data_IF_408282009223
#
_entry.id   IF_408282009223
#
_cell.length_a   1.000
_cell.length_b   1.000
_cell.length_c   1.000
_cell.angle_alpha   90.00
_cell.angle_beta   90.00
_cell.angle_gamma   90.00
#
_symmetry.space_group_name_H-M   'P 1'
#
loop_
_entity.id
_entity.type
_entity.pdbx_description
1 polymer ?
#
# COMPACT_ATOMS: atom_id res chain seq x y z
N UNK A 1 -10.51 14.24 -7.73
CA UNK A 1 -10.70 12.84 -7.68
C UNK A 1 -10.01 11.53 -8.55
N UNK A 2 -10.98 11.65 -9.74
CA UNK A 2 -10.34 10.52 -10.60
C UNK A 2 -9.04 10.86 -11.01
N UNK A 3 -8.81 11.93 -10.98
CA UNK A 3 -7.07 12.32 -11.85
C UNK A 3 -5.85 11.66 -10.70
N UNK A 4 -6.29 11.65 -9.58
CA UNK A 4 -5.28 10.89 -9.19
C UNK A 4 -5.14 9.50 -9.16
N UNK A 5 -6.34 8.53 -9.24
CA UNK A 5 -6.52 7.24 -9.13
C UNK A 5 -5.61 6.66 -10.37
N UNK A 6 -5.83 7.78 -11.93
CA UNK A 6 -5.19 7.80 -13.16
C UNK A 6 -3.65 7.42 -12.75
N UNK A 7 -3.24 8.92 -12.24
CA UNK A 7 -1.72 8.73 -11.64
C UNK A 7 -1.37 7.89 -10.93
N UNK A 8 -1.56 7.13 -9.97
CA UNK A 8 -1.51 6.20 -9.01
C UNK A 8 -1.42 4.67 -9.98
N UNK A 9 -2.21 4.82 -11.05
CA UNK A 9 -2.45 3.51 -11.60
C UNK A 9 -0.74 3.71 -12.68
N UNK A 10 -0.58 4.47 -13.40
CA UNK A 10 0.65 4.90 -13.70
C UNK A 10 2.08 4.59 -13.02
N UNK A 11 1.97 4.95 -12.17
CA UNK A 11 3.26 4.53 -10.67
C UNK A 11 3.72 3.19 -10.40
N UNK A 12 2.44 2.33 -10.28
CA UNK A 12 1.94 0.87 -10.46
C UNK A 12 2.83 0.54 -11.48
N UNK A 13 2.22 0.84 -12.36
CA UNK A 13 3.10 0.18 -14.08
C UNK A 13 4.36 -0.06 -14.28
N UNK A 14 5.34 1.30 -13.47
CA UNK A 14 6.94 1.98 -13.98
C UNK A 14 7.23 0.70 -13.04
N UNK A 15 6.57 0.59 -11.74
CA UNK A 15 7.91 -0.61 -10.74
C UNK A 15 7.09 -1.38 -10.55
N UNK A 16 7.53 -2.71 -11.40
CA UNK A 16 6.57 -4.09 -11.68
C UNK A 16 7.30 -4.83 -10.84
N UNK A 17 6.62 -5.77 -10.17
CA UNK A 17 7.40 -6.95 -9.17
C UNK A 17 6.04 -8.03 -8.79
N UNK A 18 6.41 -8.73 -7.76
CA UNK A 18 5.98 -9.73 -7.07
C UNK A 18 4.68 -9.48 -5.98
N UNK A 19 4.74 -8.09 -5.84
CA UNK A 19 4.09 -7.60 -4.38
C UNK A 19 3.10 -7.49 -4.67
N UNK A 20 2.16 -7.34 -3.64
CA UNK A 20 0.28 -7.63 -3.79
C UNK A 20 0.08 -6.12 -3.41
N UNK A 21 -0.67 -5.12 -3.85
CA UNK A 21 -0.83 -3.54 -3.39
C UNK A 21 -2.48 -3.87 -2.76
N UNK A 22 -2.61 -3.26 -1.44
CA UNK A 22 -4.26 -2.85 -0.46
C UNK A 22 -3.96 -1.55 -0.74
N UNK A 23 -5.45 -1.10 -0.74
CA UNK A 23 -5.53 0.04 -0.43
C UNK A 23 -6.37 0.36 1.66
N UNK A 24 -5.96 1.15 2.32
CA UNK A 24 -6.68 1.54 3.16
C UNK A 24 -7.29 2.71 3.65
N UNK A 25 -8.58 3.04 3.74
CA UNK A 25 -9.49 4.31 3.84
C UNK A 25 -9.62 4.25 5.25
N UNK A 26 -9.66 5.41 5.55
CA UNK A 26 -9.96 6.03 6.61
C UNK A 26 -11.69 6.85 6.17
N UNK A 27 -12.64 6.42 6.88
CA UNK A 27 -13.89 5.86 6.41
C UNK A 27 -14.53 6.98 7.59
N UNK A 28 -14.48 7.22 8.88
CA UNK A 28 -14.20 7.90 9.91
C UNK A 28 -12.88 7.80 10.73
N UNK A 29 -12.81 9.17 11.75
CA UNK A 29 -11.83 8.60 12.75
C UNK A 29 -10.92 7.60 13.62
N UNK A 30 -12.68 6.76 13.52
CA UNK A 30 -12.67 5.29 14.15
C UNK A 30 -12.37 4.19 13.41
N UNK A 31 -12.74 4.54 11.66
CA UNK A 31 -13.10 3.59 10.79
C UNK A 31 -12.19 3.06 9.93
N UNK A 32 -11.23 2.38 10.03
CA UNK A 32 -10.36 1.72 8.75
C UNK A 32 -10.64 0.49 7.85
N UNK A 33 -10.85 1.21 7.08
CA UNK A 33 -11.37 -0.02 6.12
C UNK A 33 -10.11 -0.57 4.75
N UNK A 34 -9.97 -1.65 4.89
CA UNK A 34 -8.60 -2.34 4.09
C UNK A 34 -9.26 -2.86 2.79
N UNK A 35 -9.01 -2.88 2.03
CA UNK A 35 -9.17 -3.31 0.44
C UNK A 35 -8.58 -4.67 0.66
N UNK A 36 -9.20 -5.61 -0.22
CA UNK A 36 -8.29 -6.92 -0.68
C UNK A 36 -7.10 -6.85 -1.44
N UNK A 37 -6.30 -7.34 -2.11
CA UNK A 37 -5.26 -7.19 -2.63
C UNK A 37 -5.87 -6.68 -4.30
N UNK A 38 -5.32 -5.49 -4.58
CA UNK A 38 -6.06 -5.25 -5.73
C UNK A 38 -5.65 -6.28 -6.85
N UNK A 39 -6.40 -6.29 -7.77
CA UNK A 39 -6.72 -7.12 -8.89
C UNK A 39 -5.85 -6.53 -10.50
N UNK A 40 -4.49 -7.79 -10.50
CA UNK A 40 -3.41 -7.73 -11.88
C UNK A 40 -2.41 -6.42 -11.06
N UNK A 41 -2.82 -6.20 -10.51
CA UNK A 41 -1.32 -5.47 -9.49
C UNK A 41 -0.46 -5.39 -8.52
N UNK A 42 1.18 -5.83 -9.17
CA UNK A 42 1.74 -6.20 -8.28
C UNK A 42 2.87 -4.97 -8.77
N UNK A 43 3.38 -4.80 -7.58
CA UNK A 43 4.70 -4.25 -7.61
C UNK A 43 6.00 -4.47 -6.88
N UNK A 44 7.17 -3.97 -7.04
CA UNK A 44 8.61 -4.03 -6.65
C UNK A 44 8.69 -3.09 -5.59
N UNK A 45 8.63 -3.29 -3.89
CA UNK A 45 8.61 -2.33 -2.95
C UNK A 45 9.92 -1.43 -2.91
N UNK A 46 10.01 -0.31 -3.45
CA UNK A 46 11.46 0.54 -3.29
C UNK A 46 11.25 1.80 -2.68
N UNK A 47 12.32 2.54 -1.85
CA UNK A 47 12.34 3.86 -1.82
C UNK A 47 11.78 4.77 -2.99
N UNK A 48 11.69 4.65 -4.21
CA UNK A 48 11.58 5.71 -5.52
C UNK A 48 9.57 5.34 -5.52
N UNK A 49 9.12 3.91 -5.45
CA UNK A 49 7.89 3.74 -5.07
C UNK A 49 7.11 4.04 -4.61
N UNK A 50 7.79 4.65 -3.27
CA UNK A 50 7.44 5.21 -2.04
C UNK A 50 6.49 6.39 -2.32
N UNK A 51 7.98 7.30 -2.50
CA UNK A 51 8.21 8.52 -3.02
C UNK A 51 7.38 8.78 -4.14
N UNK A 52 7.29 8.55 -5.39
CA UNK A 52 6.26 8.49 -6.78
C UNK A 52 4.76 8.75 -6.26
N UNK A 53 4.55 7.49 -4.92
CA UNK A 53 3.00 6.89 -4.64
C UNK A 53 2.60 8.44 -3.93
N UNK A 54 3.17 8.75 -2.43
CA UNK A 54 3.56 10.04 -1.80
C UNK A 54 3.47 11.35 -2.58
N UNK A 55 3.71 11.36 -3.79
CA UNK A 55 4.25 12.31 -4.64
C UNK A 55 2.61 12.72 -5.24
N UNK A 56 1.72 11.47 -5.46
CA UNK A 56 0.44 11.89 -5.92
C UNK A 56 -0.46 11.64 -5.32
N UNK A 57 -0.55 11.02 -3.87
CA UNK A 57 -1.41 11.18 -2.80
C UNK A 57 -1.07 11.57 -1.60
N UNK A 58 -0.11 12.19 -1.18
CA UNK A 58 0.20 13.24 -0.13
C UNK A 58 1.75 12.36 0.76
N UNK A 59 2.33 12.93 1.29
CA UNK A 59 3.15 12.07 2.34
C UNK A 59 2.49 11.80 3.37
N UNK A 60 3.10 10.65 3.75
CA UNK A 60 2.60 9.73 4.90
C UNK A 60 1.39 8.84 4.39
N UNK A 61 1.67 8.63 3.20
CA UNK A 61 0.00 8.15 2.49
C UNK A 61 0.39 6.85 2.42
N UNK A 62 1.82 6.50 2.34
CA UNK A 62 2.69 5.09 2.34
C UNK A 62 2.66 4.51 3.70
N UNK A 63 2.65 3.30 4.54
CA UNK A 63 2.44 2.08 5.21
C UNK A 63 3.30 1.12 5.38
N UNK A 64 4.98 1.20 5.09
CA UNK A 64 5.45 -0.46 5.11
C UNK A 64 4.76 -1.27 6.24
N UNK A 65 3.87 -1.61 5.83
CA UNK A 65 3.32 -3.14 6.78
C UNK A 65 4.27 -4.45 6.75
N UNK A 66 5.36 -4.67 7.85
CA UNK A 66 6.04 -5.62 8.10
C UNK A 66 5.12 -6.77 8.44
N UNK A 67 5.53 -7.70 7.64
CA UNK A 67 4.45 -9.02 8.02
C UNK A 67 4.17 -9.16 9.20
N UNK A 68 3.44 -9.20 9.58
CA UNK A 68 3.00 -9.42 11.28
C UNK A 68 3.08 -10.65 11.85
N UNK A 69 3.71 -11.58 12.19
CA UNK A 69 4.16 -12.71 12.86
C UNK A 69 2.36 -12.92 13.33
N UNK A 70 2.04 -14.11 13.37
CA UNK A 70 0.83 -14.60 14.14
C UNK A 70 0.66 -14.31 14.97
N UNK A 71 -0.90 -13.59 15.62
CA UNK A 71 -1.02 -13.70 16.56
C UNK A 71 -0.80 -14.29 17.39
N UNK A 72 0.23 -15.03 18.29
CA UNK A 72 0.48 -16.64 18.31
C UNK A 72 1.87 -17.54 18.69
N UNK A 73 2.54 -16.35 17.94
CA UNK A 73 4.02 -16.56 18.78
C UNK A 73 4.41 -16.07 19.44
N UNK A 74 4.22 -16.74 20.67
CA UNK A 74 4.97 -16.86 22.26
C UNK A 74 6.72 -16.70 22.19
N UNK A 75 7.06 -15.70 22.65
CA UNK A 75 8.00 -15.93 23.08
C UNK A 75 8.91 -17.04 23.53
N UNK A 76 9.68 -18.11 22.98
CA UNK A 76 10.47 -18.99 23.61
C UNK A 76 11.82 -18.48 24.31
N UNK A 77 11.32 -18.92 25.80
CA UNK A 77 11.73 -18.56 27.06
C UNK A 77 13.61 -18.16 27.09
#
# INVERSE_FOLDING_TARGET
MIGKLTKLREVFKRHPGSTSVSFMFTVSPDLEVRSGSLPNVTVTPSGMFVSEVEGVLGRGAVALLHDKPPAGASPAR
#
